data_IF_239162214769
#
_entry.id   IF_239162214769
#
_cell.length_a   1.000
_cell.length_b   1.000
_cell.length_c   1.000
_cell.angle_alpha   90.00
_cell.angle_beta   90.00
_cell.angle_gamma   90.00
#
_symmetry.space_group_name_H-M   'P 1'
#
loop_
_entity.id
_entity.type
_entity.pdbx_description
1 polymer ?
#
# COMPACT_ATOMS: atom_id res chain seq x y z
N UNK A 1 -45.80 -15.20 7.93
CA UNK A 1 -45.37 -14.31 7.76
C UNK A 1 -46.49 -13.57 6.27
N UNK A 2 -46.56 -12.46 6.24
CA UNK A 2 -47.79 -12.19 5.00
C UNK A 2 -46.50 -11.70 3.92
N UNK A 3 -46.86 -11.50 2.74
CA UNK A 3 -46.15 -11.54 1.36
C UNK A 3 -46.27 -9.72 1.39
N UNK A 4 -47.12 -9.09 2.04
CA UNK A 4 -47.47 -7.75 1.80
C UNK A 4 -46.78 -6.86 2.72
N UNK A 5 -46.47 -7.36 4.28
CA UNK A 5 -45.57 -6.89 4.92
C UNK A 5 -44.09 -6.48 4.47
N UNK A 6 -43.84 -8.07 3.81
CA UNK A 6 -42.63 -8.07 2.90
C UNK A 6 -42.22 -7.22 2.26
N UNK A 7 -43.16 -6.97 1.35
CA UNK A 7 -42.78 -5.97 0.43
C UNK A 7 -42.62 -4.29 1.25
N UNK A 8 -43.90 -4.00 1.91
CA UNK A 8 -43.81 -2.96 2.95
C UNK A 8 -42.27 -2.62 3.36
N UNK A 9 -41.69 -3.37 3.62
CA UNK A 9 -40.47 -3.48 5.06
C UNK A 9 -39.08 -3.34 3.79
N UNK A 10 -39.59 -3.96 3.10
CA UNK A 10 -38.29 -3.81 1.73
C UNK A 10 -38.45 -2.23 0.90
N UNK A 11 -39.92 -1.98 0.78
CA UNK A 11 -39.72 -0.37 0.22
C UNK A 11 -39.67 0.69 1.40
N UNK A 12 -39.45 0.49 2.44
CA UNK A 12 -39.36 1.24 3.49
C UNK A 12 -37.67 1.52 3.60
N UNK A 13 -36.99 -0.29 3.37
CA UNK A 13 -35.67 0.15 3.28
C UNK A 13 -35.16 0.74 2.22
N UNK A 14 -35.40 0.56 1.24
CA UNK A 14 -35.67 1.70 0.10
C UNK A 14 -35.14 2.48 -0.10
N UNK A 15 -36.34 3.53 0.48
CA UNK A 15 -36.38 4.60 0.82
C UNK A 15 -35.35 5.08 1.83
N UNK A 16 -35.02 4.16 2.47
CA UNK A 16 -33.98 5.21 3.62
C UNK A 16 -32.82 5.11 2.43
N UNK A 17 -32.85 6.76 2.52
CA UNK A 17 -31.73 7.05 1.29
C UNK A 17 -29.76 6.41 1.98
N UNK A 18 -29.37 5.85 1.33
CA UNK A 18 -28.03 5.41 1.82
C UNK A 18 -27.15 6.49 1.66
N UNK A 19 -26.08 6.58 2.46
CA UNK A 19 -25.03 7.29 2.33
C UNK A 19 -24.45 7.80 1.15
N UNK A 20 -24.14 8.78 0.55
CA UNK A 20 -23.59 9.13 -0.82
C UNK A 20 -22.18 8.72 -0.64
N UNK A 21 -22.03 7.94 -1.36
CA UNK A 21 -20.53 7.61 -1.69
C UNK A 21 -19.68 8.35 -2.55
N UNK A 22 -18.65 9.05 -2.36
CA UNK A 22 -17.96 9.76 -3.14
C UNK A 22 -17.45 8.54 -4.82
N UNK A 23 -16.97 9.53 -5.89
CA UNK A 23 -17.11 8.44 -6.45
C UNK A 23 -15.45 8.61 -6.65
N UNK A 24 -14.25 7.47 -7.52
CA UNK A 24 -13.34 7.50 -7.83
C UNK A 24 -12.88 9.31 -8.52
N UNK A 25 -14.04 9.30 -9.33
CA UNK A 25 -13.86 10.32 -10.45
C UNK A 25 -13.45 11.34 -9.36
N UNK A 26 -14.21 12.14 -8.18
CA UNK A 26 -14.60 13.13 -7.44
C UNK A 26 -13.01 13.71 -6.26
N UNK A 27 -12.40 12.03 -6.26
CA UNK A 27 -10.89 12.33 -5.43
C UNK A 27 -10.33 12.53 -6.29
N UNK A 28 -9.69 11.66 -7.38
CA UNK A 28 -9.07 12.32 -8.15
C UNK A 28 -8.70 13.11 -9.39
N UNK A 29 -9.94 14.02 -9.42
CA UNK A 29 -10.03 15.27 -9.79
C UNK A 29 -10.05 16.37 -8.66
N UNK A 30 -10.10 16.43 -7.66
CA UNK A 30 -9.86 16.74 -6.32
C UNK A 30 -8.03 16.88 -6.11
N UNK A 31 -7.88 15.68 -6.06
CA UNK A 31 -6.01 16.04 -6.47
C UNK A 31 -5.40 16.42 -7.60
N UNK A 32 -6.24 16.47 -8.09
CA UNK A 32 -5.84 17.05 -9.47
C UNK A 32 -5.61 18.72 -9.62
N UNK A 33 -6.66 19.17 -9.01
CA UNK A 33 -7.35 19.94 -8.86
C UNK A 33 -6.26 20.99 -7.54
N UNK A 34 -6.15 20.20 -6.37
CA UNK A 34 -5.40 20.77 -5.15
C UNK A 34 -3.75 20.45 -5.39
N UNK A 35 -3.25 19.46 -6.06
CA UNK A 35 -2.01 19.85 -6.73
C UNK A 35 -1.49 20.79 -8.11
N UNK A 36 -2.60 21.32 -8.62
CA UNK A 36 -2.45 21.81 -10.22
C UNK A 36 -1.55 20.74 -11.27
N UNK A 37 -2.20 19.84 -11.21
CA UNK A 37 -1.30 18.43 -12.01
C UNK A 37 -2.00 18.62 -13.31
N UNK A 38 -0.45 18.81 -14.56
CA UNK A 38 -0.65 18.79 -15.81
C UNK A 38 -0.80 17.68 -15.98
N UNK A 39 -0.87 18.05 -17.44
CA UNK A 39 -0.65 16.41 -18.57
C UNK A 39 0.70 15.61 -18.07
N UNK A 40 1.53 16.48 -17.96
CA UNK A 40 3.45 15.86 -17.86
C UNK A 40 2.81 14.97 -16.82
N UNK A 41 2.33 15.01 -15.66
CA UNK A 41 2.45 14.13 -14.43
C UNK A 41 2.17 12.47 -15.31
N UNK A 42 1.18 12.13 -16.13
CA UNK A 42 0.91 11.36 -17.35
C UNK A 42 2.24 9.82 -17.61
N UNK A 43 2.92 11.13 -17.84
CA UNK A 43 4.45 10.72 -18.04
C UNK A 43 5.04 10.00 -16.85
N UNK A 44 5.23 10.36 -16.07
CA UNK A 44 5.49 9.61 -14.35
C UNK A 44 5.05 8.75 -13.96
N UNK A 45 3.12 8.47 -14.74
CA UNK A 45 2.91 7.22 -14.53
C UNK A 45 3.24 5.80 -15.26
N UNK A 46 4.21 6.29 -16.60
CA UNK A 46 4.45 5.31 -17.25
C UNK A 46 5.82 4.48 -16.93
N UNK A 47 6.53 5.09 -16.21
CA UNK A 47 8.08 4.82 -15.48
C UNK A 47 7.76 5.16 -14.16
N UNK A 48 7.44 4.19 -13.22
CA UNK A 48 7.27 4.07 -12.03
C UNK A 48 8.86 3.90 -11.64
N UNK A 49 9.25 5.23 -11.39
CA UNK A 49 10.09 5.64 -10.85
C UNK A 49 10.74 4.89 -9.88
N UNK A 50 11.53 4.29 -9.63
CA UNK A 50 11.97 3.20 -8.30
C UNK A 50 12.58 4.16 -7.22
N UNK A 51 11.64 5.22 -6.77
CA UNK A 51 12.06 6.48 -5.50
C UNK A 51 12.36 5.81 -4.40
N UNK A 52 12.75 4.46 -3.87
CA UNK A 52 12.51 3.85 -2.63
C UNK A 52 13.65 2.70 -2.71
N UNK A 53 14.92 3.09 -3.05
CA UNK A 53 16.12 1.66 -2.84
C UNK A 53 15.74 1.25 -1.58
N UNK A 54 16.21 -0.01 -1.62
CA UNK A 54 16.19 -0.64 -0.35
C UNK A 54 16.69 -0.16 0.86
N UNK A 55 18.46 0.86 1.00
CA UNK A 55 18.60 1.33 1.58
C UNK A 55 17.48 2.64 2.51
N UNK A 56 16.59 2.68 1.85
CA UNK A 56 15.61 4.19 2.27
C UNK A 56 14.44 3.76 3.74
N UNK A 57 14.90 2.13 4.11
CA UNK A 57 13.76 1.50 4.51
C UNK A 57 14.59 1.65 6.07
N UNK A 58 16.04 1.95 6.08
CA UNK A 58 16.22 2.41 7.83
C UNK A 58 16.10 3.74 8.40
N UNK A 59 15.62 4.49 7.25
CA UNK A 59 14.99 6.08 7.71
C UNK A 59 13.69 6.11 7.22
N UNK A 60 12.62 5.62 6.98
CA UNK A 60 11.55 5.19 6.67
C UNK A 60 10.58 5.86 8.12
N UNK A 61 10.51 6.82 8.47
CA UNK A 61 9.54 7.47 8.89
C UNK A 61 7.83 7.27 8.57
N UNK A 62 7.54 6.36 10.09
CA UNK A 62 6.04 6.40 9.49
C UNK A 62 5.04 7.19 9.31
N UNK A 63 4.72 7.16 8.25
CA UNK A 63 3.36 8.19 7.76
C UNK A 63 2.04 7.93 7.96
N UNK A 64 1.15 8.31 8.70
CA UNK A 64 -0.03 8.45 8.62
C UNK A 64 -0.90 9.41 8.02
N UNK A 65 -1.37 8.89 7.15
CA UNK A 65 -2.61 9.87 6.65
C UNK A 65 -3.64 10.77 7.34
N UNK A 66 -3.67 12.38 6.94
CA UNK A 66 -4.78 12.87 7.58
C UNK A 66 -6.01 12.74 6.88
N UNK A 67 -6.91 13.06 7.67
CA UNK A 67 -8.21 13.01 6.88
C UNK A 67 -8.36 14.25 6.11
N UNK A 68 -8.27 13.80 4.95
CA UNK A 68 -8.83 15.06 4.06
C UNK A 68 -10.53 15.33 3.74
N UNK A 69 -11.04 16.33 3.65
CA UNK A 69 -12.30 16.27 3.26
C UNK A 69 -12.46 16.83 1.59
N UNK A 70 -12.63 15.70 0.99
CA UNK A 70 -12.95 16.02 -0.46
C UNK A 70 -14.36 16.94 -0.35
N UNK A 71 -14.64 17.39 -1.56
CA UNK A 71 -15.85 18.16 -1.77
C UNK A 71 -16.82 17.16 -1.89
N UNK A 72 -18.30 16.93 -1.89
CA UNK A 72 -19.15 16.39 -2.46
C UNK A 72 -19.21 15.80 -3.96
N UNK A 73 -19.19 16.86 -4.62
CA UNK A 73 -19.30 17.19 -6.44
C UNK A 73 -18.19 17.80 -6.77
N UNK A 74 -17.27 17.41 -7.45
CA UNK A 74 -16.38 18.33 -7.84
C UNK A 74 -16.84 19.12 -9.73
N UNK A 75 -16.53 20.25 -9.38
CA UNK A 75 -16.90 21.12 -10.58
C UNK A 75 -15.18 21.19 -11.19
N UNK A 76 -15.13 20.97 -12.19
CA UNK A 76 -13.86 20.55 -13.24
C UNK A 76 -13.68 21.15 -14.66
N UNK A 77 -12.88 22.30 -14.47
CA UNK A 77 -12.50 22.55 -16.12
C UNK A 77 -12.54 21.14 -16.99
N UNK A 78 -12.92 21.70 -18.13
CA UNK A 78 -12.61 20.53 -19.51
C UNK A 78 -11.04 19.83 -19.46
N UNK A 79 -10.17 20.78 -19.30
CA UNK A 79 -8.53 19.97 -19.13
C UNK A 79 -8.39 19.66 -17.81
N UNK A 80 -8.94 20.04 -16.63
CA UNK A 80 -8.94 18.66 -15.36
C UNK A 80 -9.48 17.56 -15.31
N UNK A 81 -11.42 17.32 -16.32
CA UNK A 81 -11.26 16.46 -16.31
C UNK A 81 -10.92 15.67 -17.39
N UNK A 82 -10.61 15.79 -18.21
CA UNK A 82 -9.43 14.87 -19.51
C UNK A 82 -8.21 14.02 -18.74
N UNK A 83 -7.57 15.22 -18.01
CA UNK A 83 -6.39 14.87 -17.56
C UNK A 83 -6.86 13.88 -16.16
N UNK A 84 -8.15 14.06 -15.38
CA UNK A 84 -8.69 13.14 -14.68
C UNK A 84 -9.32 11.98 -14.83
N UNK A 85 -10.06 11.77 -15.96
CA UNK A 85 -9.87 10.42 -16.88
C UNK A 85 -9.16 10.00 -17.07
N UNK A 86 -8.22 10.24 -17.48
CA UNK A 86 -6.54 9.95 -18.15
C UNK A 86 -5.93 9.31 -16.64
N UNK A 87 -5.73 9.78 -16.01
CA UNK A 87 -5.20 9.20 -14.57
C UNK A 87 -5.87 7.92 -14.33
N UNK A 88 -6.92 8.11 -14.07
CA UNK A 88 -7.71 6.87 -13.81
C UNK A 88 -7.45 5.57 -14.88
N UNK A 89 -7.72 6.12 -16.18
CA UNK A 89 -7.70 4.56 -16.96
C UNK A 89 -6.33 4.44 -17.17
N UNK A 90 -4.98 4.95 -17.07
CA UNK A 90 -4.17 4.35 -17.19
C UNK A 90 -3.83 3.48 -15.50
N UNK A 91 -3.88 3.89 -14.39
CA UNK A 91 -3.59 3.78 -13.36
C UNK A 91 -4.33 2.23 -13.34
N UNK A 92 -5.77 3.06 -13.05
CA UNK A 92 -6.92 1.50 -13.10
C UNK A 92 -6.16 0.42 -12.08
N UNK A 93 -6.28 0.72 -10.81
CA UNK A 93 -6.38 -0.20 -9.59
C UNK A 93 -7.41 0.56 -8.72
N UNK A 94 -7.97 -0.86 -7.85
CA UNK A 94 -8.92 -0.47 -6.81
C UNK A 94 -7.94 0.42 -5.41
N UNK A 95 -6.59 0.70 -5.32
CA UNK A 95 -5.96 1.44 -4.57
C UNK A 95 -6.18 2.85 -4.77
N UNK A 96 -6.34 3.29 -5.76
CA UNK A 96 -6.60 4.51 -6.57
C UNK A 96 -7.43 5.50 -5.69
N UNK A 97 -8.60 4.40 -5.11
CA UNK A 97 -9.60 5.04 -4.20
C UNK A 97 -8.93 5.65 -2.84
N UNK A 98 -8.07 5.22 -2.47
CA UNK A 98 -7.42 5.42 -1.20
C UNK A 98 -6.26 6.45 -1.44
N UNK A 99 -5.97 6.87 -2.52
CA UNK A 99 -4.62 7.80 -2.78
C UNK A 99 -4.98 9.28 -2.34
N UNK A 100 -3.98 9.94 -1.75
CA UNK A 100 -4.41 11.24 -1.02
C UNK A 100 -3.38 12.54 -1.72
N UNK A 101 -2.42 11.98 -2.16
CA UNK A 101 -1.16 12.47 -3.25
C UNK A 101 -0.89 12.31 -4.52
N UNK A 102 -0.04 13.11 -5.46
CA UNK A 102 -0.09 12.60 -6.68
C UNK A 102 0.82 11.57 -6.47
N UNK A 103 1.52 11.90 -5.62
CA UNK A 103 3.20 10.40 -5.53
C UNK A 103 2.18 9.10 -4.98
N UNK A 104 0.97 8.90 -3.99
CA UNK A 104 0.65 8.48 -3.91
C UNK A 104 -0.21 7.58 -5.26
N UNK A 105 -1.16 8.11 -6.13
CA UNK A 105 -1.25 7.97 -7.17
C UNK A 105 -0.10 7.02 -7.97
N UNK A 106 1.17 7.72 -8.00
CA UNK A 106 2.04 7.25 -9.16
C UNK A 106 2.83 5.86 -8.91
N UNK A 107 2.49 5.90 -7.20
CA UNK A 107 3.07 4.21 -6.46
C UNK A 107 1.86 3.33 -6.40
N UNK A 108 0.77 3.86 -6.48
CA UNK A 108 -0.36 3.04 -6.10
C UNK A 108 -0.32 1.29 -6.85
N UNK A 109 -0.14 1.54 -7.85
CA UNK A 109 0.14 0.42 -8.80
C UNK A 109 1.06 -0.46 -8.45
N UNK A 110 2.42 -0.07 -8.05
CA UNK A 110 3.44 -0.81 -7.67
C UNK A 110 3.33 -1.57 -6.11
N UNK A 111 2.32 -0.95 -5.75
CA UNK A 111 2.12 -1.43 -4.12
C UNK A 111 0.70 -2.38 -4.53
N UNK A 112 -0.07 -2.31 -5.21
CA UNK A 112 -0.65 -3.37 -5.66
C UNK A 112 -0.62 -4.69 -6.86
N UNK A 113 0.80 -4.62 -7.34
CA UNK A 113 1.37 -5.55 -8.06
C UNK A 113 1.82 -6.36 -6.91
N UNK A 114 2.30 -5.79 -5.75
CA UNK A 114 3.75 -6.09 -4.57
C UNK A 114 2.67 -7.15 -3.72
N UNK A 115 1.50 -6.16 -3.16
CA UNK A 115 0.56 -6.87 -2.53
C UNK A 115 -1.06 -6.42 -2.87
N UNK A 116 -1.42 -7.56 -3.37
CA UNK A 116 -3.38 -7.02 -3.40
C UNK A 116 -4.43 -7.17 -3.05
N UNK A 117 -3.85 -7.81 -1.41
CA UNK A 117 -4.55 -8.11 -0.57
C UNK A 117 -4.77 -7.07 0.71
N UNK A 118 -4.24 -5.95 0.87
CA UNK A 118 -4.37 -4.96 1.50
C UNK A 118 -5.79 -4.70 1.87
N UNK A 119 -6.06 -4.63 3.20
CA UNK A 119 -7.04 -4.34 3.87
C UNK A 119 -7.69 -2.63 3.44
N UNK A 120 -9.05 -2.09 3.05
CA UNK A 120 -9.18 -0.95 2.92
C UNK A 120 -9.06 -0.25 4.03
N UNK A 121 -8.77 -0.74 5.26
CA UNK A 121 -8.32 0.21 6.87
C UNK A 121 -7.13 0.54 6.77
N UNK A 122 -6.32 -0.25 6.27
CA UNK A 122 -4.85 0.06 6.19
C UNK A 122 -4.61 0.65 4.96
N UNK A 123 -5.04 0.87 3.74
CA UNK A 123 -5.10 1.76 2.92
C UNK A 123 -5.60 3.52 3.37
N UNK A 124 -6.39 3.38 4.18
CA UNK A 124 -6.74 4.83 4.35
C UNK A 124 -5.93 5.25 5.70
N UNK A 125 -5.80 4.71 6.75
CA UNK A 125 -4.52 4.86 7.57
C UNK A 125 -3.05 4.85 7.21
N UNK A 126 -2.58 4.75 6.29
CA UNK A 126 -1.68 4.75 6.17
C UNK A 126 -0.89 5.34 4.69
N UNK A 127 0.49 5.80 4.64
CA UNK A 127 0.43 6.56 3.47
C UNK A 127 1.26 5.14 2.21
N UNK A 128 1.19 5.26 1.54
CA UNK A 128 1.32 4.21 0.03
C UNK A 128 3.06 4.12 0.02
N UNK A 129 3.51 5.07 0.55
CA UNK A 129 5.17 5.12 0.70
C UNK A 129 5.38 4.25 1.66
N UNK A 130 4.97 4.04 2.65
CA UNK A 130 5.00 3.35 3.94
C UNK A 130 4.62 2.22 3.94
N UNK A 131 3.62 1.86 3.43
CA UNK A 131 3.30 0.38 3.02
C UNK A 131 3.59 -0.27 1.84
N UNK A 132 4.24 0.40 0.93
CA UNK A 132 5.27 -0.27 0.04
C UNK A 132 6.55 -0.28 0.45
N UNK A 133 7.05 0.39 1.68
CA UNK A 133 8.42 0.09 2.36
C UNK A 133 8.26 -1.05 3.60
N UNK A 134 6.50 -1.43 4.01
CA UNK A 134 6.57 -2.30 4.65
C UNK A 134 6.74 -3.98 4.08
N UNK A 135 5.54 -4.24 2.42
CA UNK A 135 5.98 -5.17 2.18
C UNK A 135 7.47 -5.48 1.06
N UNK A 136 8.19 -4.37 1.22
CA UNK A 136 9.71 -4.72 0.42
C UNK A 136 10.15 -5.26 1.61
N UNK A 137 10.00 -4.31 3.45
CA UNK A 137 10.57 -4.74 4.00
C UNK A 137 10.14 -6.88 4.32
N UNK A 138 9.26 -6.91 4.08
CA UNK A 138 8.53 -8.18 4.46
C UNK A 138 9.18 -9.28 3.23
N UNK A 139 9.18 -8.95 2.26
CA UNK A 139 9.82 -9.94 0.93
C UNK A 139 11.48 -9.72 0.84
N UNK A 140 12.50 -8.65 0.81
CA UNK A 140 13.44 -8.89 2.16
C UNK A 140 14.18 -9.79 3.12
N UNK A 141 13.06 -9.50 4.17
CA UNK A 141 13.55 -11.01 5.51
C UNK A 141 13.14 -12.24 4.81
N UNK A 142 12.17 -12.88 3.94
CA UNK A 142 12.04 -13.85 3.65
C UNK A 142 13.10 -14.17 2.19
N UNK A 143 14.09 -13.48 1.62
CA UNK A 143 14.69 -13.99 1.03
C UNK A 143 15.94 -13.92 1.89
N UNK A 144 16.04 -13.54 2.77
CA UNK A 144 17.58 -13.34 3.85
C UNK A 144 17.36 -14.72 4.54
N UNK A 145 15.85 -14.81 4.88
CA UNK A 145 15.69 -16.10 6.03
C UNK A 145 15.51 -17.59 4.66
N UNK A 146 15.46 -17.52 3.65
CA UNK A 146 15.38 -18.54 2.28
C UNK A 146 17.18 -18.46 1.95
N UNK A 147 18.07 -17.45 2.18
CA UNK A 147 19.54 -17.62 2.03
C UNK A 147 19.89 -18.57 2.76
N UNK A 148 19.63 -18.21 3.91
CA UNK A 148 20.16 -18.63 5.65
C UNK A 148 19.73 -20.29 5.37
N UNK A 149 18.62 -20.82 5.58
CA UNK A 149 18.44 -22.30 5.27
C UNK A 149 19.06 -22.98 3.83
N UNK A 150 19.33 -22.53 2.98
CA UNK A 150 20.03 -22.49 2.03
C UNK A 150 21.53 -23.00 2.06
N UNK A 151 22.04 -21.58 2.65
CA UNK A 151 23.19 -22.09 3.21
C UNK A 151 23.57 -23.37 3.98
N UNK A 152 22.52 -23.09 5.60
CA UNK A 152 22.93 -24.83 5.91
C UNK A 152 22.53 -25.89 5.58
N UNK A 153 21.74 -25.77 4.45
CA UNK A 153 21.60 -27.05 3.50
C UNK A 153 22.58 -27.47 2.81
N UNK A 154 23.46 -26.82 2.23
CA UNK A 154 25.08 -26.75 2.10
C UNK A 154 25.88 -27.41 2.70
N UNK A 155 26.15 -26.85 3.95
CA UNK A 155 27.09 -26.77 4.71
C UNK A 155 26.69 -28.59 5.46
N UNK A 156 25.29 -28.85 5.41
CA UNK A 156 25.10 -30.29 5.77
C UNK A 156 25.45 -31.53 5.20
N UNK A 157 25.27 -31.26 3.47
CA UNK A 157 25.87 -32.09 2.71
C UNK A 157 27.25 -32.32 2.35
N UNK A 158 28.19 -31.25 2.68
CA UNK A 158 29.76 -31.30 2.76
C UNK A 158 30.86 -31.42 3.41
N UNK A 159 30.24 -31.85 4.84
CA UNK A 159 31.07 -32.24 5.85
C UNK A 159 30.19 -33.33 6.54
N UNK A 160 30.89 -34.60 6.14
CA UNK A 160 31.82 -35.57 6.85
C UNK A 160 33.20 -35.82 7.05
N UNK A 161 33.76 -35.05 8.15
CA UNK A 161 34.60 -34.73 8.68
C UNK A 161 34.48 -33.51 9.82
N UNK A 162 34.48 -34.30 10.91
CA UNK A 162 35.17 -33.24 12.24
C UNK A 162 35.21 -32.13 12.25
N UNK A 163 34.22 -31.26 13.01
CA UNK A 163 35.00 -29.78 13.79
C UNK A 163 33.76 -30.02 15.11
N UNK A 164 33.88 -30.23 16.07
CA UNK A 164 33.57 -29.76 17.28
C UNK A 164 34.16 -27.99 17.36
N UNK A 165 32.92 -27.16 17.77
CA UNK A 165 33.45 -25.48 17.30
C UNK A 165 32.35 -24.41 17.58
N UNK A 166 30.98 -24.43 17.99
CA UNK A 166 31.03 -22.69 18.25
C UNK A 166 29.36 -22.54 17.10
N UNK A 167 28.81 -21.28 17.63
CA UNK A 167 27.40 -21.30 17.31
C UNK A 167 26.90 -21.61 15.92
N UNK A 168 25.89 -21.61 15.51
CA UNK A 168 24.86 -21.94 14.52
C UNK A 168 24.19 -20.61 14.24
N UNK A 169 24.80 -19.01 14.17
CA UNK A 169 24.95 -17.94 14.17
C UNK A 169 25.43 -17.34 12.77
N UNK A 170 23.91 -16.58 12.62
CA UNK A 170 23.99 -15.87 10.88
C UNK A 170 25.00 -15.18 11.12
N UNK A 171 25.70 -14.72 9.86
CA UNK A 171 26.49 -13.40 10.14
C UNK A 171 26.04 -12.40 10.56
N UNK A 172 26.62 -11.92 11.76
CA UNK A 172 26.31 -10.67 12.58
C UNK A 172 25.32 -9.33 12.08
N UNK A 173 25.99 -8.82 10.62
CA UNK A 173 25.50 -8.19 9.84
C UNK A 173 23.73 -8.58 9.29
N UNK A 174 23.63 -10.01 9.06
CA UNK A 174 21.79 -10.28 8.92
C UNK A 174 21.18 -10.64 9.86
N UNK A 175 22.02 -10.92 11.07
CA UNK A 175 21.11 -10.97 11.97
C UNK A 175 20.30 -9.47 12.30
N UNK A 176 21.28 -8.71 12.64
CA UNK A 176 20.85 -7.20 12.47
C UNK A 176 19.80 -6.23 11.65
N UNK A 177 20.70 -6.77 10.16
CA UNK A 177 19.18 -6.30 9.03
C UNK A 177 17.85 -6.64 9.50
N UNK A 178 17.96 -8.26 9.39
CA UNK A 178 16.31 -8.70 10.37
C UNK A 178 15.88 -8.23 11.04
N UNK A 179 16.90 -8.18 12.56
CA UNK A 179 16.21 -7.41 13.24
C UNK A 179 15.46 -6.34 13.64
N UNK A 180 15.95 -5.18 12.56
CA UNK A 180 15.68 -3.67 11.77
C UNK A 180 14.54 -4.07 11.23
N UNK A 181 14.22 -4.73 10.29
CA UNK A 181 13.31 -4.94 9.58
C UNK A 181 11.90 -5.30 10.29
N UNK A 182 12.14 -6.55 11.00
CA UNK A 182 11.22 -6.99 12.28
C UNK A 182 10.69 -5.81 12.98
N UNK A 183 11.59 -5.49 13.39
CA UNK A 183 11.11 -3.62 14.23
C UNK A 183 10.41 -2.52 13.26
N UNK A 184 10.34 -2.49 12.05
CA UNK A 184 9.76 -1.44 11.39
C UNK A 184 8.51 -2.33 11.31
N UNK A 185 8.54 -3.58 10.59
CA UNK A 185 7.42 -4.43 10.26
C UNK A 185 6.45 -4.18 11.48
N UNK A 186 6.69 -4.84 12.61
CA UNK A 186 6.27 -4.74 14.21
C UNK A 186 5.64 -3.08 14.61
N UNK A 187 6.50 -2.33 14.29
CA UNK A 187 6.48 -0.79 14.80
C UNK A 187 4.81 -0.48 13.67
N UNK A 188 4.40 -1.24 12.48
CA UNK A 188 3.44 -0.61 11.68
C UNK A 188 2.36 -1.41 12.17
N UNK A 189 2.58 -2.90 12.77
CA UNK A 189 1.79 -3.48 13.21
C UNK A 189 1.36 -3.46 14.82
N UNK A 190 1.59 -2.86 15.48
CA UNK A 190 1.08 -2.66 16.48
C UNK A 190 0.30 -1.33 16.68
N UNK A 191 0.70 -0.49 15.88
CA UNK A 191 -0.29 0.73 15.13
C UNK A 191 -1.74 0.27 14.99
N UNK A 192 -1.64 -1.14 14.34
CA UNK A 192 -2.82 -1.82 14.36
C UNK A 192 -3.95 -2.06 15.27
N UNK A 193 -2.87 -2.29 16.63
CA UNK A 193 -3.73 -3.31 17.33
C UNK A 193 -3.97 -2.14 18.87
N UNK A 194 -3.52 -0.57 18.66
CA UNK A 194 -3.71 0.21 19.78
C UNK A 194 -5.36 0.95 19.48
N UNK A 195 -6.23 0.39 18.74
CA UNK A 195 -7.62 1.19 18.85
C UNK A 195 -8.31 -0.31 19.09
#
# INVERSE_FOLDING_TARGET
MDLLQKIKSERAQSKKKRPFKRRLFDKVNDLVRTYSLEESFLSKLEVPEDYLSEANIEFAQLRKKRPIEFPLFSLSAEEEYRLTTAIMSKVNNPYLEFAQSPDEIAISKTLFDLNPSLGADTLERYHFETLLLCERAKKEMEDLLQQARDRRRKEGRGSAKESLGDGRTLPDSLEKRIDQLQSFVARVDDLEKSH
#
